data_IF_859010937792
#
_entry.id   IF_859010937792
#
_cell.length_a   1.000
_cell.length_b   1.000
_cell.length_c   1.000
_cell.angle_alpha   90.00
_cell.angle_beta   90.00
_cell.angle_gamma   90.00
#
_symmetry.space_group_name_H-M   'P 1'
#
loop_
_entity.id
_entity.type
_entity.pdbx_description
1 polymer ?
#
# COMPACT_ATOMS: atom_id res chain seq x y z
N UNK A 1 -19.92 -11.28 -4.76
CA UNK A 1 -18.29 -11.45 -4.61
C UNK A 1 -18.09 -11.55 -2.86
N UNK A 2 -17.79 -11.95 -2.00
CA UNK A 2 -17.84 -12.12 -0.36
C UNK A 2 -17.43 -10.82 -0.20
N UNK A 3 -18.33 -9.98 0.93
CA UNK A 3 -18.02 -8.49 0.72
C UNK A 3 -16.50 -9.01 1.58
N UNK A 4 -15.88 -9.55 2.23
CA UNK A 4 -14.21 -9.57 2.70
C UNK A 4 -13.53 -9.48 1.57
N UNK A 5 -13.67 -9.87 0.43
CA UNK A 5 -12.90 -9.42 -0.51
C UNK A 5 -12.88 -8.16 -1.26
N UNK A 6 -13.96 -7.51 -1.41
CA UNK A 6 -14.15 -6.05 -1.44
C UNK A 6 -13.39 -5.24 -0.58
N UNK A 7 -13.40 -5.55 0.86
CA UNK A 7 -12.92 -5.16 1.59
C UNK A 7 -11.30 -5.04 1.12
N UNK A 8 -10.71 -6.23 0.96
CA UNK A 8 -9.14 -6.67 0.57
C UNK A 8 -8.89 -6.18 -0.19
N UNK A 9 -9.40 -5.91 -1.46
CA UNK A 9 -8.94 -5.03 -2.82
C UNK A 9 -9.16 -3.84 -2.64
N UNK A 10 -10.49 -3.35 -1.90
CA UNK A 10 -10.22 -1.63 -1.08
C UNK A 10 -9.41 -1.18 -0.40
N UNK A 11 -8.36 -1.97 0.34
CA UNK A 11 -7.25 -1.85 0.90
C UNK A 11 -6.11 -1.97 0.29
N UNK A 12 -6.03 -2.31 -0.92
CA UNK A 12 -4.88 -2.72 -1.45
C UNK A 12 -4.62 -1.41 -2.53
N UNK A 13 -5.84 -1.02 -3.31
CA UNK A 13 -6.00 0.28 -3.74
C UNK A 13 -5.63 1.42 -2.79
N UNK A 14 -6.13 1.57 -1.85
CA UNK A 14 -5.61 2.60 -0.71
C UNK A 14 -4.23 2.30 -0.56
N UNK A 15 -3.46 1.29 -0.20
CA UNK A 15 -2.18 1.37 0.02
C UNK A 15 -1.39 1.65 -1.95
N UNK A 16 -1.86 1.03 -2.42
CA UNK A 16 -1.02 1.47 -4.32
C UNK A 16 -1.30 3.30 -4.21
N UNK A 17 -2.31 3.61 -3.77
CA UNK A 17 -2.61 5.53 -4.02
C UNK A 17 -1.73 6.07 -2.45
N UNK A 18 -1.15 5.66 -1.59
CA UNK A 18 -0.63 5.87 -0.85
C UNK A 18 0.70 6.47 -1.08
N UNK A 19 1.11 5.02 -1.70
CA UNK A 19 2.30 4.55 -2.08
C UNK A 19 2.62 5.80 -3.15
N UNK A 20 1.78 5.75 -4.41
CA UNK A 20 1.61 6.92 -5.08
C UNK A 20 1.67 7.99 -4.96
N UNK A 21 1.21 8.68 -3.87
CA UNK A 21 1.09 10.01 -3.12
C UNK A 21 2.49 10.47 -2.58
N UNK A 22 3.19 9.42 -1.85
CA UNK A 22 4.98 9.13 -1.45
C UNK A 22 5.79 9.39 -2.89
N UNK A 23 5.43 8.55 -4.02
CA UNK A 23 6.25 9.16 -4.59
C UNK A 23 6.33 10.19 -5.57
N UNK A 24 5.47 11.07 -5.44
CA UNK A 24 5.13 12.36 -6.05
C UNK A 24 5.27 13.21 -5.04
N UNK A 25 5.48 13.01 -3.68
CA UNK A 25 6.35 13.75 -2.51
C UNK A 25 4.91 14.67 -2.10
N UNK A 26 3.45 14.70 -2.25
CA UNK A 26 2.32 14.79 -2.50
C UNK A 26 1.73 14.49 -0.40
N UNK A 27 2.53 13.39 0.42
CA UNK A 27 2.55 12.71 1.44
C UNK A 27 3.23 12.81 2.58
N UNK A 28 4.65 14.43 2.92
CA UNK A 28 5.45 13.66 3.24
C UNK A 28 5.14 13.50 5.15
N UNK A 29 4.27 13.99 5.63
CA UNK A 29 3.55 13.78 6.83
C UNK A 29 3.15 12.21 6.88
N UNK A 30 2.90 11.84 5.95
CA UNK A 30 2.48 10.24 6.34
C UNK A 30 3.50 8.98 6.40
N UNK A 31 4.40 9.53 5.07
CA UNK A 31 6.12 8.88 5.63
C UNK A 31 6.67 9.18 6.74
N UNK A 32 6.64 10.58 7.02
CA UNK A 32 6.90 11.05 8.82
C UNK A 32 6.63 10.30 9.90
N UNK A 33 4.88 9.83 9.79
CA UNK A 33 4.41 9.82 10.56
C UNK A 33 4.45 7.87 11.12
N UNK A 34 4.18 7.05 9.69
CA UNK A 34 4.50 5.74 9.54
C UNK A 34 6.06 5.38 10.02
N UNK A 35 7.30 5.85 9.78
CA UNK A 35 8.48 5.66 9.43
C UNK A 35 8.75 6.06 11.18
N UNK A 36 8.60 7.40 11.86
CA UNK A 36 8.56 7.66 12.76
C UNK A 36 10.43 7.65 13.10
N UNK A 37 11.37 7.13 12.12
CA UNK A 37 12.71 6.45 11.87
C UNK A 37 13.34 8.01 10.86
N UNK A 38 13.63 9.19 11.11
CA UNK A 38 14.70 9.49 10.55
C UNK A 38 14.84 9.60 9.20
N UNK A 39 14.05 9.29 8.24
CA UNK A 39 13.82 9.49 6.89
C UNK A 39 13.13 10.97 6.64
N UNK A 40 14.25 12.13 6.47
CA UNK A 40 13.67 13.15 5.55
C UNK A 40 12.95 12.74 4.82
N UNK A 41 11.71 13.17 4.55
CA UNK A 41 11.05 13.50 3.06
C UNK A 41 11.36 14.47 2.17
N UNK A 42 12.60 15.23 2.28
CA UNK A 42 13.28 15.72 1.12
C UNK A 42 14.15 15.03 0.62
N UNK A 43 14.37 13.76 1.19
CA UNK A 43 15.41 13.24 0.19
C UNK A 43 14.41 11.93 -0.91
N UNK A 44 14.80 12.10 -2.13
CA UNK A 44 14.45 11.56 -3.16
C UNK A 44 14.39 10.42 -3.52
N UNK A 45 15.22 9.72 -2.87
CA UNK A 45 16.02 8.45 -2.97
C UNK A 45 14.75 7.48 -1.90
N UNK A 46 15.00 8.29 -0.51
CA UNK A 46 13.82 7.52 0.63
C UNK A 46 12.38 7.43 -0.43
N UNK A 47 12.16 8.38 -0.60
CA UNK A 47 10.46 8.21 -0.99
C UNK A 47 10.64 7.58 -2.65
N UNK A 48 11.42 7.84 -3.34
CA UNK A 48 10.89 6.61 -4.09
C UNK A 48 10.58 4.77 -3.52
N UNK A 49 12.38 4.66 -2.82
CA UNK A 49 12.11 3.05 -1.94
C UNK A 49 10.60 3.32 -1.26
N UNK A 50 10.49 3.94 -0.24
CA UNK A 50 9.40 3.24 0.33
C UNK A 50 7.55 3.65 -0.67
N UNK A 51 8.35 4.71 -1.68
CA UNK A 51 6.31 4.49 -2.48
C UNK A 51 6.76 3.00 -2.97
N UNK A 52 7.64 3.25 -3.59
CA UNK A 52 8.12 1.91 -4.75
C UNK A 52 7.75 0.44 -3.71
N UNK A 53 7.85 0.22 -2.22
CA UNK A 53 7.75 -0.59 -1.30
C UNK A 53 6.09 -0.39 -1.11
N UNK A 54 5.94 0.25 -0.93
CA UNK A 54 4.25 0.61 -0.37
C UNK A 54 3.22 -0.11 -1.76
N UNK A 55 3.50 0.86 -3.30
CA UNK A 55 3.14 0.34 -4.39
C UNK A 55 3.05 -1.75 -4.48
N UNK A 56 3.96 -2.32 -4.00
CA UNK A 56 4.40 -3.20 -4.38
C UNK A 56 3.25 -4.47 -3.38
N UNK A 57 3.50 -3.95 -2.48
CA UNK A 57 2.71 -3.94 -0.70
C UNK A 57 0.99 -4.38 -1.22
N UNK A 58 0.52 -3.74 -1.91
CA UNK A 58 -0.89 -2.97 -2.16
C UNK A 58 -1.07 -4.18 -3.41
N UNK A 59 -0.17 -4.40 -4.33
CA UNK A 59 -0.20 -5.25 -5.50
C UNK A 59 -0.01 -6.89 -5.26
N UNK A 60 0.47 -6.88 -4.14
CA UNK A 60 0.39 -8.16 -3.14
C UNK A 60 -1.14 -8.43 -2.59
N UNK A 61 -1.37 -7.26 -2.02
CA UNK A 61 -2.62 -7.54 -1.30
C UNK A 61 -4.06 -7.77 -2.41
N UNK A 62 -4.08 -7.00 -3.40
CA UNK A 62 -4.81 -7.48 -4.68
C UNK A 62 -4.69 -8.52 -5.05
N UNK A 63 -3.54 -9.21 -4.92
CA UNK A 63 -3.42 -10.47 -5.81
C UNK A 63 -3.88 -11.66 -4.76
N UNK A 64 -3.92 -11.31 -3.48
CA UNK A 64 -4.21 -12.04 -2.13
C UNK A 64 -5.34 -12.62 -2.42
N UNK A 65 -6.62 -12.44 -2.81
CA UNK A 65 -7.91 -12.53 -3.31
C UNK A 65 -8.02 -14.12 -3.96
N UNK A 66 -7.16 -14.23 -5.48
CA UNK A 66 -6.66 -14.26 -6.29
C UNK A 66 -5.93 -15.72 -6.16
N UNK A 67 -5.14 -15.64 -4.87
CA UNK A 67 -4.31 -16.67 -4.60
C UNK A 67 -4.62 -17.66 -2.95
N UNK A 68 -5.73 -17.00 -2.62
CA UNK A 68 -6.29 -18.16 -1.59
C UNK A 68 -7.77 -18.58 -2.19
N UNK A 69 -8.02 -18.11 -3.11
CA UNK A 69 -9.33 -18.93 -3.58
C UNK A 69 -10.67 -17.69 -2.84
N UNK A 70 -11.44 -17.35 -3.73
CA UNK A 70 -12.47 -16.34 -3.08
C UNK A 70 -13.18 -17.94 -2.36
N UNK A 71 -13.06 -19.23 -2.56
CA UNK A 71 -13.98 -19.97 -1.89
C UNK A 71 -13.56 -20.16 -0.44
N UNK A 72 -12.03 -19.89 -0.07
CA UNK A 72 -11.66 -20.06 1.05
C UNK A 72 -12.04 -18.97 1.96
N UNK A 73 -12.20 -17.65 1.52
CA UNK A 73 -12.71 -16.31 2.76
C UNK A 73 -13.96 -16.31 2.80
N UNK A 74 -15.17 -17.16 2.86
CA UNK A 74 -16.21 -17.26 2.86
C UNK A 74 -16.78 -18.28 3.84
N UNK A 75 -15.49 -18.53 4.97
CA UNK A 75 -15.95 -19.44 6.25
C UNK A 75 -15.69 -18.60 7.39
#
# INVERSE_FOLDING_TARGET
>A
MPIHILVVELIGVLFIYLGFLILNRKAPTFLDFVLKIGVTYTDKISNRFWGGLMIVVGLIIMLMPLILGAENMNI
#
